data_IF_979881260824
#
_entry.id   IF_979881260824
#
_cell.length_a   1.000
_cell.length_b   1.000
_cell.length_c   1.000
_cell.angle_alpha   90.00
_cell.angle_beta   90.00
_cell.angle_gamma   90.00
#
_symmetry.space_group_name_H-M   'P 1'
#
loop_
_entity.id
_entity.type
_entity.pdbx_description
1 polymer ?
#
# COMPACT_ATOMS: atom_id res chain seq x y z
N UNK A 1 6.13 32.82 0.22
CA UNK A 1 7.61 32.88 0.01
C UNK A 1 8.59 31.49 0.83
N UNK A 2 8.38 30.26 0.09
CA UNK A 2 8.38 29.08 0.64
C UNK A 2 10.29 28.69 0.91
N UNK A 3 10.69 29.03 2.21
CA UNK A 3 12.27 28.78 2.38
C UNK A 3 12.89 27.40 1.42
N UNK A 4 13.90 27.72 1.25
CA UNK A 4 14.61 26.83 0.47
C UNK A 4 14.85 26.01 1.86
N UNK A 5 14.45 24.83 1.15
CA UNK A 5 14.95 23.96 2.27
C UNK A 5 16.28 23.06 2.03
N UNK A 6 17.25 23.46 2.70
CA UNK A 6 18.62 23.41 2.56
C UNK A 6 18.70 22.05 3.32
N UNK A 7 18.67 21.27 2.44
CA UNK A 7 18.37 18.92 2.91
C UNK A 7 20.60 19.22 3.57
N UNK A 8 20.39 19.06 4.21
CA UNK A 8 21.85 18.70 5.32
C UNK A 8 22.33 17.33 4.29
N UNK A 9 23.84 17.41 3.97
CA UNK A 9 24.30 16.12 4.03
C UNK A 9 24.24 14.96 4.14
N UNK A 10 24.41 15.43 5.98
CA UNK A 10 24.73 14.05 6.89
C UNK A 10 23.22 13.37 6.74
N UNK A 11 21.65 13.98 6.61
CA UNK A 11 20.33 13.65 6.39
C UNK A 11 20.04 12.88 5.28
N UNK A 12 20.83 13.07 4.27
CA UNK A 12 20.96 12.56 2.70
C UNK A 12 21.89 10.90 3.34
N UNK A 13 22.86 11.16 3.65
CA UNK A 13 23.38 9.88 4.30
C UNK A 13 23.08 8.88 5.05
N UNK A 14 22.26 9.65 6.01
CA UNK A 14 21.28 8.37 6.91
C UNK A 14 20.31 7.38 6.24
N UNK A 15 19.91 8.34 5.01
CA UNK A 15 18.89 7.90 4.10
C UNK A 15 19.00 6.75 3.74
N UNK A 16 20.65 6.89 3.24
CA UNK A 16 20.80 5.68 2.42
C UNK A 16 21.84 4.49 3.70
N UNK A 17 21.83 4.87 4.57
CA UNK A 17 22.05 4.17 5.31
C UNK A 17 20.95 3.08 6.18
N UNK A 18 20.15 3.54 6.59
CA UNK A 18 18.79 3.12 6.64
C UNK A 18 18.30 2.07 5.28
N UNK A 19 18.46 2.86 4.12
CA UNK A 19 17.88 1.94 2.98
C UNK A 19 19.00 0.51 3.03
N UNK A 20 20.23 0.20 3.48
CA UNK A 20 21.28 -0.30 3.18
C UNK A 20 21.01 -1.66 4.43
N UNK A 21 20.75 -0.84 5.57
CA UNK A 21 20.22 -1.58 6.55
C UNK A 21 18.91 -2.31 6.40
N UNK A 22 18.12 -1.83 5.89
CA UNK A 22 16.38 -2.60 5.45
C UNK A 22 17.08 -3.31 4.12
N UNK A 23 17.24 -4.18 3.95
CA UNK A 23 17.79 -4.58 2.37
C UNK A 23 17.48 -4.10 1.12
N UNK A 24 17.72 -3.07 1.22
CA UNK A 24 17.41 -2.26 -0.31
C UNK A 24 16.11 -2.32 -0.74
N UNK A 25 15.01 -2.48 -0.36
CA UNK A 25 13.79 -2.29 -0.47
C UNK A 25 12.49 -0.97 -0.88
N UNK A 26 13.30 0.06 -1.41
CA UNK A 26 12.98 1.19 -1.67
C UNK A 26 11.72 1.60 -0.69
N UNK A 27 12.03 1.48 0.55
CA UNK A 27 10.97 1.47 1.64
C UNK A 27 12.02 2.92 2.47
N UNK A 28 13.12 3.33 2.78
CA UNK A 28 13.77 4.52 3.82
C UNK A 28 13.08 5.55 3.55
N UNK A 29 12.03 6.07 2.52
CA UNK A 29 11.47 7.31 2.77
C UNK A 29 10.39 6.88 2.37
N UNK A 30 9.06 8.02 2.57
CA UNK A 30 8.06 8.10 2.43
C UNK A 30 7.84 8.18 1.03
N UNK A 31 7.50 7.51 -0.12
CA UNK A 31 7.65 7.80 -1.41
C UNK A 31 8.55 6.79 -2.39
N UNK A 32 9.59 6.55 -1.38
CA UNK A 32 10.80 5.88 -1.74
C UNK A 32 12.02 6.78 -2.43
N UNK A 33 13.11 5.79 -2.92
CA UNK A 33 14.53 6.59 -2.69
C UNK A 33 14.04 7.33 -4.32
N UNK A 34 13.49 6.87 -5.54
CA UNK A 34 13.36 7.09 -6.59
C UNK A 34 12.30 8.33 -6.54
N UNK A 35 11.29 8.60 -5.85
CA UNK A 35 11.10 9.97 -5.65
C UNK A 35 11.60 11.04 -4.63
N UNK A 36 12.59 10.30 -3.78
CA UNK A 36 13.48 11.15 -3.44
C UNK A 36 14.22 11.68 -3.78
N UNK A 37 14.86 10.88 -5.26
CA UNK A 37 15.93 11.37 -6.21
C UNK A 37 15.26 12.33 -7.27
N UNK A 38 14.18 12.14 -7.56
CA UNK A 38 13.35 13.40 -8.73
C UNK A 38 13.55 14.47 -8.19
N UNK A 39 12.64 14.37 -6.38
CA UNK A 39 12.74 15.52 -5.34
C UNK A 39 13.93 16.62 -5.70
N UNK A 40 15.31 15.74 -5.55
CA UNK A 40 16.25 16.71 -5.18
C UNK A 40 17.14 16.67 -6.47
N UNK A 41 16.73 16.79 -7.59
CA UNK A 41 16.80 17.01 -8.97
C UNK A 41 16.15 18.09 -9.75
N UNK A 42 14.55 17.94 -8.87
CA UNK A 42 14.32 19.20 -9.04
C UNK A 42 14.50 20.33 -8.22
N UNK A 43 14.98 20.54 -6.75
CA UNK A 43 15.68 21.08 -5.90
C UNK A 43 17.12 21.36 -6.31
N UNK A 44 17.50 21.17 -7.35
CA UNK A 44 19.18 21.02 -8.10
C UNK A 44 20.25 20.67 -7.16
N UNK A 45 19.72 20.26 -5.87
CA UNK A 45 20.85 19.65 -4.71
C UNK A 45 21.60 18.37 -5.45
N UNK A 46 21.20 17.81 -6.46
CA UNK A 46 21.88 16.64 -7.01
C UNK A 46 22.97 17.00 -8.07
N UNK A 47 22.77 18.31 -8.21
CA UNK A 47 24.35 18.86 -9.24
C UNK A 47 25.50 19.01 -8.56
N UNK A 48 25.31 19.86 -7.26
CA UNK A 48 26.45 20.10 -6.78
C UNK A 48 26.88 18.95 -5.54
N UNK A 49 26.30 17.49 -5.64
CA UNK A 49 26.63 16.33 -4.42
C UNK A 49 27.26 15.42 -5.06
N UNK A 50 28.23 14.51 -4.83
CA UNK A 50 28.52 13.37 -4.82
C UNK A 50 28.08 12.32 -5.61
N UNK A 51 26.71 12.37 -5.73
CA UNK A 51 25.33 11.51 -5.66
C UNK A 51 24.81 11.90 -7.16
N UNK A 52 25.36 12.69 -8.23
CA UNK A 52 25.40 13.28 -9.52
C UNK A 52 25.56 12.00 -10.22
N UNK A 53 26.91 11.21 -9.76
CA UNK A 53 27.48 10.42 -11.02
C UNK A 53 26.79 8.95 -10.95
N UNK A 54 26.06 9.22 -9.29
CA UNK A 54 25.38 7.87 -8.85
C UNK A 54 24.61 7.77 -9.89
N UNK A 55 23.78 8.91 -10.11
CA UNK A 55 21.94 9.02 -10.83
C UNK A 55 22.29 8.94 -11.81
N UNK A 56 22.77 9.43 -13.18
CA UNK A 56 23.26 8.66 -13.88
C UNK A 56 23.53 7.30 -14.40
N UNK A 57 23.67 7.09 -13.79
CA UNK A 57 24.03 5.32 -13.79
C UNK A 57 22.74 4.83 -13.72
N UNK A 58 21.22 4.99 -13.10
CA UNK A 58 20.26 4.85 -12.74
C UNK A 58 19.88 4.08 -14.45
N UNK A 59 18.84 3.20 -14.57
CA UNK A 59 17.82 2.83 -15.95
C UNK A 59 16.95 4.25 -15.47
N UNK A 60 16.47 4.14 -16.86
CA UNK A 60 15.03 4.72 -17.19
C UNK A 60 14.02 3.98 -16.86
N UNK A 61 14.02 2.87 -15.65
CA UNK A 61 13.25 2.52 -14.78
C UNK A 61 13.50 3.35 -12.91
N UNK A 62 14.54 3.66 -13.27
CA UNK A 62 14.44 4.28 -11.54
C UNK A 62 15.54 3.12 -10.74
N UNK A 63 16.12 2.94 -9.72
CA UNK A 63 16.26 2.14 -8.91
C UNK A 63 15.71 1.52 -8.06
N UNK A 64 14.44 1.19 -8.48
CA UNK A 64 13.28 -0.07 -8.45
C UNK A 64 13.30 -0.47 -9.57
N UNK A 65 13.89 -0.95 -10.20
CA UNK A 65 14.13 -1.76 -11.96
C UNK A 65 15.44 -2.63 -11.43
N UNK A 66 16.18 -2.06 -10.95
CA UNK A 66 17.66 -3.04 -10.65
C UNK A 66 17.14 -4.33 -9.56
N UNK A 67 18.03 -5.23 -9.68
CA UNK A 67 18.32 -6.28 -9.49
C UNK A 67 18.57 -6.29 -7.74
N UNK A 68 17.97 -7.13 -6.65
CA UNK A 68 18.23 -6.72 -5.20
C UNK A 68 19.85 -6.93 -5.09
N UNK A 69 20.34 -7.68 -5.73
CA UNK A 69 21.75 -7.62 -5.76
C UNK A 69 22.76 -6.41 -5.93
N UNK A 70 22.20 -5.48 -7.65
CA UNK A 70 22.19 -4.59 -7.77
C UNK A 70 21.92 -3.20 -7.24
N UNK A 71 20.94 -3.33 -6.78
CA UNK A 71 20.52 -2.27 -5.60
C UNK A 71 21.50 -1.78 -4.34
N UNK A 72 21.86 -3.31 -3.76
CA UNK A 72 23.00 -3.04 -2.80
C UNK A 72 24.03 -2.65 -2.98
N UNK A 73 24.86 -3.26 -4.16
CA UNK A 73 26.22 -2.18 -4.94
C UNK A 73 26.00 -0.83 -5.02
N UNK A 74 24.94 -0.48 -5.45
CA UNK A 74 24.86 1.14 -5.93
C UNK A 74 24.67 1.77 -4.59
N UNK A 75 23.75 1.55 -3.69
CA UNK A 75 23.70 2.37 -2.12
C UNK A 75 25.04 2.05 -1.73
N UNK A 76 25.86 1.25 -1.85
CA UNK A 76 26.98 1.09 -1.13
C UNK A 76 28.24 2.15 -2.39
N UNK A 77 28.24 2.07 -3.48
CA UNK A 77 28.66 2.96 -3.90
C UNK A 77 28.54 4.82 -3.84
N UNK A 78 27.23 4.68 -3.57
CA UNK A 78 26.55 6.37 -3.06
C UNK A 78 27.45 6.48 -1.57
N UNK A 79 26.84 5.68 -0.99
CA UNK A 79 27.39 5.90 0.85
C UNK A 79 29.01 5.70 0.27
N UNK A 80 29.56 5.25 -0.52
CA UNK A 80 31.13 5.53 -0.67
C UNK A 80 31.46 7.17 -1.01
N UNK A 81 31.09 7.35 -2.62
CA UNK A 81 30.86 8.56 -2.76
C UNK A 81 30.45 9.97 -1.52
N UNK A 82 29.70 9.82 -0.76
CA UNK A 82 29.73 11.12 -0.02
C UNK A 82 30.10 10.66 1.38
N UNK A 83 30.91 9.80 1.95
CA UNK A 83 32.12 9.47 2.18
C UNK A 83 33.16 10.27 2.30
N UNK A 84 33.80 10.84 1.02
CA UNK A 84 34.51 11.70 0.31
C UNK A 84 35.39 10.39 0.04
N UNK A 85 35.22 9.18 -0.20
CA UNK A 85 36.00 8.09 -0.92
C UNK A 85 35.99 8.59 -2.53
N UNK A 86 36.92 8.96 -3.42
CA UNK A 86 36.91 9.13 -4.89
C UNK A 86 36.15 7.70 -5.11
N UNK A 87 35.66 7.25 -6.53
CA UNK A 87 35.57 6.36 -6.84
C UNK A 87 36.54 5.61 -7.92
N UNK A 88 37.76 5.32 -7.63
CA UNK A 88 38.52 4.77 -8.47
C UNK A 88 37.64 3.52 -8.85
N UNK A 89 37.70 3.66 -10.55
CA UNK A 89 37.03 2.28 -11.17
C UNK A 89 37.88 1.11 -10.89
N UNK A 90 37.47 0.17 -10.53
CA UNK A 90 37.72 -1.79 -10.18
C UNK A 90 37.17 -1.58 -11.64
N UNK A 91 38.41 -1.82 -12.86
CA UNK A 91 38.31 -2.36 -14.00
C UNK A 91 38.90 -3.78 -12.74
N UNK A 92 37.81 -4.69 -12.50
CA UNK A 92 37.91 -5.76 -12.19
C UNK A 92 37.30 -6.70 -13.49
N UNK A 93 38.13 -7.50 -14.03
CA UNK A 93 37.95 -8.45 -14.68
C UNK A 93 37.01 -9.69 -14.32
N UNK A 94 36.08 -10.29 -14.91
CA UNK A 94 34.65 -11.40 -14.86
C UNK A 94 36.06 -12.63 -13.88
N UNK A 95 35.67 -12.73 -12.55
CA UNK A 95 35.78 -14.19 -12.24
C UNK A 95 34.41 -14.48 -12.65
N UNK A 96 34.38 -15.80 -13.50
CA UNK A 96 32.94 -16.69 -13.99
C UNK A 96 32.55 -17.25 -12.92
N UNK A 97 31.44 -16.77 -12.11
CA UNK A 97 31.00 -18.84 -11.80
C UNK A 97 30.96 -19.65 -13.23
N UNK A 98 31.08 -20.49 -13.00
CA UNK A 98 30.18 -21.75 -14.27
C UNK A 98 28.68 -21.69 -13.85
N UNK A 99 27.79 -20.26 -13.84
CA UNK A 99 26.76 -20.81 -14.27
C UNK A 99 26.43 -21.12 -15.60
N UNK A 100 25.92 -22.04 -16.07
CA UNK A 100 24.89 -22.93 -16.63
C UNK A 100 24.75 -22.04 -17.16
N UNK A 101 24.97 -21.04 -18.35
CA UNK A 101 24.08 -20.47 -19.09
C UNK A 101 22.78 -21.09 -19.46
N UNK A 102 21.66 -21.28 -18.62
CA UNK A 102 20.55 -21.48 -19.65
C UNK A 102 20.18 -19.99 -20.44
N UNK A 103 20.38 -20.00 -21.36
CA UNK A 103 20.05 -18.86 -22.05
C UNK A 103 19.17 -17.88 -21.52
N UNK A 104 18.68 -17.22 -20.92
CA UNK A 104 17.24 -16.22 -20.62
C UNK A 104 17.21 -15.60 -21.90
N UNK A 105 16.49 -16.36 -22.86
CA UNK A 105 15.61 -15.69 -23.87
C UNK A 105 15.00 -14.84 -23.28
N UNK A 106 14.69 -13.26 -24.19
CA UNK A 106 13.81 -12.32 -23.65
C UNK A 106 12.67 -13.06 -23.14
N UNK A 107 12.23 -13.03 -22.27
CA UNK A 107 10.99 -13.50 -21.93
C UNK A 107 10.08 -12.14 -22.57
N UNK A 108 9.29 -13.12 -23.70
CA UNK A 108 8.41 -11.87 -24.45
C UNK A 108 7.50 -11.54 -23.15
N UNK A 109 7.38 -9.91 -22.92
CA UNK A 109 6.74 -9.50 -21.82
C UNK A 109 4.73 -10.49 -21.86
N UNK A 110 4.73 -11.20 -20.50
CA UNK A 110 3.45 -12.51 -20.88
C UNK A 110 2.73 -11.66 -21.51
N UNK A 111 1.95 -12.59 -22.74
CA UNK A 111 0.74 -12.16 -23.18
C UNK A 111 -0.28 -11.08 -22.33
N UNK A 112 -0.71 -10.39 -23.19
CA UNK A 112 -1.99 -9.49 -21.86
C UNK A 112 -3.40 -10.67 -21.10
N UNK A 113 -3.03 -10.94 -20.14
CA UNK A 113 -4.20 -11.94 -19.88
C UNK A 113 -5.23 -11.88 -20.93
N UNK A 114 -5.87 -13.05 -21.30
CA UNK A 114 -7.08 -13.17 -21.97
C UNK A 114 -8.30 -12.37 -21.69
N UNK A 115 -9.31 -12.06 -22.70
CA UNK A 115 -10.61 -11.24 -22.50
C UNK A 115 -11.13 -11.92 -21.35
N UNK A 116 -11.29 -11.30 -20.11
CA UNK A 116 -12.39 -11.96 -19.26
C UNK A 116 -14.11 -11.72 -20.04
N UNK A 117 -14.07 -13.50 -20.41
CA UNK A 117 -15.63 -13.59 -20.93
C UNK A 117 -16.40 -14.14 -19.69
N UNK A 118 -17.83 -14.29 -19.90
CA UNK A 118 -18.75 -14.63 -19.28
C UNK A 118 -18.70 -16.22 -18.52
N UNK A 119 -18.41 -16.97 -19.26
CA UNK A 119 -17.63 -18.51 -19.17
C UNK A 119 -16.40 -18.74 -18.16
N UNK A 120 -15.40 -17.79 -18.40
CA UNK A 120 -14.14 -17.57 -17.37
C UNK A 120 -14.15 -17.39 -15.72
N UNK A 121 -13.42 -18.37 -15.11
CA UNK A 121 -13.42 -18.47 -13.86
C UNK A 121 -13.45 -17.18 -13.20
N UNK A 122 -14.27 -17.57 -11.94
CA UNK A 122 -14.44 -16.28 -10.75
C UNK A 122 -13.14 -16.17 -10.45
N UNK A 123 -12.40 -16.77 -10.45
CA UNK A 123 -10.61 -16.66 -9.66
C UNK A 123 -9.79 -15.98 -10.87
N UNK A 124 -9.98 -15.82 -11.99
CA UNK A 124 -9.82 -15.06 -12.67
C UNK A 124 -9.57 -13.31 -12.75
N UNK A 125 -10.32 -13.08 -11.86
CA UNK A 125 -11.30 -11.69 -11.58
C UNK A 125 -10.19 -11.46 -10.56
N UNK A 126 -9.69 -9.98 -10.52
CA UNK A 126 -9.09 -9.27 -9.89
C UNK A 126 -9.60 -8.74 -8.52
N UNK A 127 -9.13 -9.38 -7.59
CA UNK A 127 -9.33 -8.99 -6.03
C UNK A 127 -10.29 -10.51 -5.36
N UNK A 128 -10.12 -11.34 -6.84
CA UNK A 128 -10.81 -12.71 -6.08
C UNK A 128 -9.58 -13.53 -5.29
N UNK A 129 -9.55 -14.28 -3.83
CA UNK A 129 -8.22 -14.93 -3.84
C UNK A 129 -9.18 -16.40 -3.84
N UNK A 130 -8.06 -17.49 -3.73
CA UNK A 130 -9.14 -19.14 -3.55
C UNK A 130 -9.64 -18.87 -2.49
N UNK A 131 -9.84 -17.94 -1.78
CA UNK A 131 -10.41 -18.55 0.22
C UNK A 131 -12.02 -17.74 -0.66
N UNK A 132 -12.01 -16.46 -1.31
CA UNK A 132 -13.25 -16.15 -1.84
C UNK A 132 -13.78 -16.79 -2.85
N UNK A 133 -13.22 -17.46 -3.82
CA UNK A 133 -13.72 -17.93 -4.97
C UNK A 133 -14.63 -18.96 -4.39
N UNK A 134 -13.61 -19.86 -3.14
CA UNK A 134 -14.54 -21.06 -2.45
C UNK A 134 -15.79 -20.89 -1.81
N UNK A 135 -15.85 -19.59 -1.15
CA UNK A 135 -16.93 -19.00 -1.02
C UNK A 135 -18.23 -18.88 -1.74
N UNK A 136 -18.13 -18.05 -3.25
CA UNK A 136 -19.12 -18.35 -4.09
C UNK A 136 -19.35 -19.38 -4.80
N UNK A 137 -18.10 -20.59 -5.01
CA UNK A 137 -18.46 -21.95 -5.19
C UNK A 137 -19.71 -22.81 -4.47
N UNK A 138 -19.75 -21.97 -2.72
CA UNK A 138 -20.70 -22.58 -2.42
C UNK A 138 -22.25 -22.26 -2.55
N UNK A 139 -22.07 -20.62 -3.14
CA UNK A 139 -23.06 -20.41 -3.55
C UNK A 139 -23.49 -20.46 -4.67
N UNK A 140 -23.03 -21.53 -5.63
CA UNK A 140 -23.47 -21.49 -7.17
C UNK A 140 -22.56 -21.04 -7.90
N UNK A 141 -22.07 -20.00 -7.64
CA UNK A 141 -21.14 -18.95 -8.49
C UNK A 141 -19.91 -19.28 -8.53
N UNK A 142 -19.45 -19.99 -9.90
CA UNK A 142 -18.35 -20.40 -10.37
C UNK A 142 -17.79 -19.77 -11.67
N UNK A 143 -18.72 -19.03 -12.33
CA UNK A 143 -17.99 -18.24 -13.27
C UNK A 143 -18.43 -16.62 -13.46
N UNK A 144 -18.09 -15.73 -14.27
CA UNK A 144 -18.01 -14.30 -14.06
C UNK A 144 -19.47 -14.14 -14.71
N UNK A 145 -19.98 -15.04 -15.24
CA UNK A 145 -21.53 -15.14 -16.21
C UNK A 145 -22.16 -15.18 -14.67
N UNK A 146 -22.22 -16.13 -13.41
CA UNK A 146 -22.59 -16.03 -12.85
C UNK A 146 -22.84 -15.24 -11.11
N UNK A 147 -21.39 -14.36 -11.55
CA UNK A 147 -21.70 -13.57 -10.75
C UNK A 147 -22.35 -12.11 -11.07
N UNK A 148 -22.39 -11.85 -12.33
CA UNK A 148 -22.77 -11.12 -13.25
C UNK A 148 -24.60 -10.89 -12.80
N UNK A 149 -24.89 -12.21 -12.53
CA UNK A 149 -26.05 -12.33 -12.35
C UNK A 149 -26.35 -12.38 -11.17
N UNK A 150 -25.54 -12.72 -9.81
CA UNK A 150 -25.75 -12.62 -8.34
C UNK A 150 -26.23 -11.25 -7.92
N UNK A 151 -27.62 -11.19 -8.27
CA UNK A 151 -28.14 -9.74 -7.99
C UNK A 151 -28.13 -9.38 -6.37
N UNK A 152 -27.98 -8.48 -5.43
CA UNK A 152 -28.16 -8.50 -4.22
C UNK A 152 -29.77 -8.84 -3.66
N UNK A 153 -29.83 -10.04 -2.10
CA UNK A 153 -31.02 -10.19 -2.02
C UNK A 153 -31.95 -9.33 -1.51
N UNK A 154 -31.21 -8.18 -0.83
CA UNK A 154 -32.03 -6.62 -0.17
C UNK A 154 -30.96 -5.76 -0.61
N UNK A 155 -32.05 -4.53 -0.70
CA UNK A 155 -31.14 -3.33 -0.71
C UNK A 155 -31.42 -2.58 0.49
N UNK A 156 -30.74 -1.86 1.32
CA UNK A 156 -31.01 -1.09 2.80
C UNK A 156 -30.88 0.04 2.13
N UNK A 157 -32.60 0.78 2.01
CA UNK A 157 -32.43 2.06 1.94
C UNK A 157 -32.55 2.79 2.93
N UNK A 158 -30.55 3.94 2.69
CA UNK A 158 -30.57 4.98 3.39
C UNK A 158 -31.21 6.21 3.84
N UNK A 159 -31.92 6.83 2.31
CA UNK A 159 -32.58 7.75 2.40
C UNK A 159 -33.47 8.37 3.12
N UNK A 160 -34.23 7.50 3.95
CA UNK A 160 -35.03 7.96 5.08
C UNK A 160 -34.17 8.28 6.65
N UNK A 161 -33.51 9.62 6.64
CA UNK A 161 -32.87 10.73 7.44
C UNK A 161 -34.30 10.39 8.67
N UNK A 162 -34.18 10.02 9.73
CA UNK A 162 -35.09 10.35 11.26
C UNK A 162 -33.90 10.89 12.09
N UNK A 163 -34.14 11.95 12.92
CA UNK A 163 -33.89 12.51 14.29
C UNK A 163 -33.87 11.61 15.23
N UNK A 164 -32.91 11.27 16.14
CA UNK A 164 -32.72 10.63 17.17
C UNK A 164 -34.39 10.73 18.10
N UNK A 165 -35.00 11.77 18.40
CA UNK A 165 -36.04 12.07 18.83
C UNK A 165 -37.33 11.72 18.62
N UNK A 166 -37.26 10.81 17.24
CA UNK A 166 -38.17 10.23 16.35
C UNK A 166 -38.15 8.95 16.02
N UNK A 167 -37.25 8.48 16.59
CA UNK A 167 -36.85 6.87 16.82
C UNK A 167 -37.76 5.83 17.71
N UNK A 168 -38.62 5.25 16.99
CA UNK A 168 -39.42 4.09 17.69
C UNK A 168 -38.41 3.05 17.84
N UNK A 169 -39.15 2.36 18.79
CA UNK A 169 -39.13 1.06 18.94
C UNK A 169 -39.14 -0.05 17.61
N UNK A 170 -38.80 -0.50 17.03
CA UNK A 170 -39.42 -1.30 15.70
C UNK A 170 -38.16 -2.40 15.38
N UNK A 171 -38.82 -3.44 14.65
CA UNK A 171 -37.57 -3.96 14.15
C UNK A 171 -37.32 -3.68 12.41
N UNK A 172 -37.65 -2.53 12.46
CA UNK A 172 -37.50 -1.82 11.16
C UNK A 172 -36.18 -1.21 11.22
N UNK A 173 -35.79 -1.27 10.31
CA UNK A 173 -33.69 -0.54 10.45
C UNK A 173 -34.27 1.13 9.89
N UNK A 174 -34.13 2.35 11.17
CA UNK A 174 -34.50 3.20 10.91
C UNK A 174 -32.43 3.96 10.80
N UNK A 175 -32.41 5.20 10.09
CA UNK A 175 -31.47 5.80 9.77
C UNK A 175 -31.52 6.80 10.18
N UNK A 176 -30.19 7.65 11.09
CA UNK A 176 -29.72 8.59 11.17
C UNK A 176 -28.54 9.07 10.87
N UNK A 177 -28.39 10.22 10.93
CA UNK A 177 -26.96 11.04 11.31
C UNK A 177 -26.69 11.89 12.42
N UNK A 178 -25.89 11.65 13.22
CA UNK A 178 -25.33 12.11 14.52
C UNK A 178 -23.87 12.44 14.58
N UNK A 179 -23.48 13.25 15.63
CA UNK A 179 -22.22 13.40 15.95
C UNK A 179 -21.70 12.63 17.19
N UNK A 180 -20.51 11.99 17.20
CA UNK A 180 -20.29 11.43 18.06
C UNK A 180 -19.97 11.61 19.47
N UNK A 181 -20.69 11.74 20.36
CA UNK A 181 -20.03 12.73 21.80
C UNK A 181 -19.00 11.74 22.29
N UNK A 182 -19.24 10.26 22.38
CA UNK A 182 -18.14 9.56 23.81
C UNK A 182 -17.96 8.35 22.59
N UNK A 183 -16.86 7.61 22.94
CA UNK A 183 -16.71 6.15 22.52
C UNK A 183 -15.82 5.61 23.37
N UNK A 184 -16.48 4.31 23.57
CA UNK A 184 -15.78 3.61 24.96
C UNK A 184 -15.83 2.07 24.79
N UNK A 185 -14.46 1.43 24.52
CA UNK A 185 -15.09 -0.43 25.06
C UNK A 185 -15.23 -0.69 26.41
N UNK A 186 -16.39 -1.44 26.31
CA UNK A 186 -16.71 -2.37 27.48
C UNK A 186 -17.05 -3.60 27.36
N UNK A 187 -16.52 -4.03 28.96
CA UNK A 187 -16.28 -5.68 28.75
C UNK A 187 -17.98 -6.14 29.65
N UNK A 188 -18.63 -6.56 28.34
CA UNK A 188 -19.96 -7.45 29.23
C UNK A 188 -19.58 -7.99 30.35
N UNK A 189 -20.31 -9.42 30.97
CA UNK A 189 -20.69 -10.42 31.58
C UNK A 189 -19.83 -11.28 30.74
N UNK A 190 -18.67 -12.28 31.12
CA UNK A 190 -18.17 -13.22 30.75
C UNK A 190 -17.07 -12.55 29.57
N UNK A 191 -17.31 -13.40 28.56
CA UNK A 191 -16.10 -13.19 27.34
C UNK A 191 -16.37 -12.19 26.61
N UNK A 192 -18.19 -11.26 26.39
CA UNK A 192 -18.64 -9.92 25.55
C UNK A 192 -17.65 -9.01 25.62
N UNK A 193 -17.17 -8.60 24.71
CA UNK A 193 -16.83 -7.34 24.28
C UNK A 193 -17.37 -6.55 23.83
N UNK A 194 -17.44 -5.29 23.59
CA UNK A 194 -18.30 -4.35 23.16
C UNK A 194 -17.65 -3.12 22.88
N UNK A 195 -18.21 -1.85 22.05
CA UNK A 195 -18.06 -0.80 22.04
C UNK A 195 -19.38 -0.18 22.01
N UNK A 196 -19.16 0.98 22.48
CA UNK A 196 -20.73 1.81 23.19
C UNK A 196 -20.25 2.97 22.93
N UNK A 197 -20.81 3.79 22.33
CA UNK A 197 -20.32 5.21 21.78
C UNK A 197 -22.05 5.95 21.75
N UNK A 198 -21.71 7.29 22.43
CA UNK A 198 -22.73 8.22 22.68
C UNK A 198 -22.79 8.75 21.51
N UNK A 199 -24.14 9.42 20.67
CA UNK A 199 -24.26 9.64 19.52
C UNK A 199 -24.92 10.89 20.17
N UNK A 200 -25.36 12.21 19.05
CA UNK A 200 -26.21 12.95 19.41
C UNK A 200 -26.27 13.94 17.84
N UNK A 201 -27.36 14.41 17.40
CA UNK A 201 -28.09 15.13 16.11
C UNK A 201 -28.63 16.09 17.01
N UNK A 202 -28.31 16.93 18.14
CA UNK A 202 -28.87 17.98 18.63
C UNK A 202 -30.18 17.85 19.04
N UNK A 203 -30.79 16.93 18.62
CA UNK A 203 -33.02 16.42 19.00
C UNK A 203 -32.84 15.98 19.99
N UNK A 204 -31.54 14.86 20.40
CA UNK A 204 -31.56 13.97 21.16
C UNK A 204 -30.03 13.25 21.58
N UNK A 205 -29.63 12.29 22.41
CA UNK A 205 -28.65 11.60 22.68
C UNK A 205 -29.01 10.46 22.82
N UNK A 206 -28.60 9.03 21.67
CA UNK A 206 -28.47 7.95 21.56
C UNK A 206 -27.10 6.91 22.34
N UNK A 207 -27.38 6.13 23.41
CA UNK A 207 -26.10 5.17 22.90
C UNK A 207 -26.46 4.13 21.90
N UNK A 208 -25.21 3.76 21.27
CA UNK A 208 -25.29 3.06 20.18
C UNK A 208 -23.95 1.58 20.58
N UNK A 209 -24.19 0.85 20.57
CA UNK A 209 -23.84 -0.81 20.72
C UNK A 209 -23.28 -1.26 19.90
N UNK A 210 -21.83 -2.09 19.71
CA UNK A 210 -21.49 -3.00 18.75
C UNK A 210 -20.99 -3.92 19.65
N UNK A 211 -21.54 -4.99 19.40
CA UNK A 211 -21.04 -6.00 20.22
C UNK A 211 -19.86 -6.93 19.31
N UNK A 212 -19.32 -7.64 19.88
CA UNK A 212 -18.29 -8.37 19.53
C UNK A 212 -17.20 -7.62 18.42
N UNK A 213 -17.19 -6.12 18.00
CA UNK A 213 -16.73 -5.31 17.84
C UNK A 213 -15.60 -3.92 18.51
N UNK A 214 -14.71 -4.39 19.22
CA UNK A 214 -13.85 -3.21 19.70
C UNK A 214 -13.20 -2.49 19.06
N UNK A 215 -12.87 -2.80 17.65
CA UNK A 215 -12.14 -1.86 16.52
C UNK A 215 -12.74 -0.79 16.10
N UNK A 216 -14.11 -0.57 16.81
CA UNK A 216 -15.07 0.35 16.62
C UNK A 216 -14.85 1.50 17.52
N UNK A 217 -14.35 1.57 18.44
CA UNK A 217 -13.87 2.29 19.40
C UNK A 217 -13.01 3.54 19.00
#
# INVERSE_FOLDING_TARGET
MTAPRTLDPARLRRVFELERQGGCRNTAVIGGLDRFLVQLAEDGHLRDSPLAAAARQLPPGGYRSLSPDERERWVDAVLAALAGGAPRPASAAPKAPLARQRAARPSDPPPPPPPLGPASPLIDLPGVTRAVAARFEKLGVTTLGDAAFLFPRRFNDYTNLRRIAELEPSSALQTIVAEVLEAAEFKARGRLRGTRALVSDGSAALPVIWWNAPYVA
#
